data_IF_255426253473
#
_entry.id   IF_255426253473
#
_cell.length_a   1.000
_cell.length_b   1.000
_cell.length_c   1.000
_cell.angle_alpha   90.00
_cell.angle_beta   90.00
_cell.angle_gamma   90.00
#
_symmetry.space_group_name_H-M   'P 1'
#
loop_
_entity.id
_entity.type
_entity.pdbx_description
1 polymer ?
#
# COMPACT_ATOMS: atom_id res chain seq x y z
N UNK A 1 -10.24 -2.99 -20.55
CA UNK A 1 -10.26 -2.96 -18.87
C UNK A 1 -9.20 -4.45 -18.77
N UNK A 2 -8.23 -4.29 -19.78
CA UNK A 2 -7.49 -5.42 -19.65
C UNK A 2 -5.90 -5.23 -19.02
N UNK A 3 -5.63 -4.27 -18.22
CA UNK A 3 -4.26 -3.70 -17.44
C UNK A 3 -5.00 -4.17 -16.24
N UNK A 4 -6.28 -3.93 -15.83
CA UNK A 4 -6.43 -4.53 -14.34
C UNK A 4 -6.26 -6.04 -13.62
N UNK A 5 -6.84 -6.58 -15.16
CA UNK A 5 -6.95 -8.10 -14.83
C UNK A 5 -5.35 -8.11 -15.10
N UNK A 6 -4.60 -7.80 -15.88
CA UNK A 6 -2.93 -8.75 -16.16
C UNK A 6 -2.23 -7.89 -14.79
N UNK A 7 -2.77 -7.24 -14.07
CA UNK A 7 -1.85 -6.18 -13.16
C UNK A 7 -2.04 -7.35 -11.61
N UNK A 8 -3.16 -8.07 -12.08
CA UNK A 8 -3.66 -9.14 -10.42
C UNK A 8 -3.29 -10.13 -11.30
N UNK A 9 -3.06 -10.62 -12.53
CA UNK A 9 -2.66 -12.14 -13.09
C UNK A 9 -1.15 -11.84 -12.35
N UNK A 10 -0.69 -11.28 -12.51
CA UNK A 10 1.33 -10.59 -12.71
C UNK A 10 1.32 -11.14 -10.70
N UNK A 11 0.30 -10.07 -9.83
CA UNK A 11 0.45 -10.74 -8.46
C UNK A 11 0.30 -12.32 -7.99
N UNK A 12 -0.71 -12.58 -8.73
CA UNK A 12 -0.60 -14.37 -8.16
C UNK A 12 -0.03 -14.78 -8.80
N UNK A 13 1.00 -14.71 -9.93
CA UNK A 13 1.89 -15.87 -10.52
C UNK A 13 3.35 -14.96 -9.90
N UNK A 14 3.25 -14.24 -8.80
CA UNK A 14 4.52 -13.76 -7.64
C UNK A 14 5.58 -12.51 -8.53
N UNK A 15 5.32 -12.07 -10.22
CA UNK A 15 5.80 -11.41 -10.83
C UNK A 15 5.95 -10.20 -9.84
N UNK A 16 5.00 -9.60 -9.46
CA UNK A 16 4.59 -8.37 -9.25
C UNK A 16 4.70 -8.50 -7.54
N UNK A 17 5.07 -7.97 -6.72
CA UNK A 17 4.99 -7.97 -5.26
C UNK A 17 4.72 -6.77 -4.51
N UNK A 18 3.90 -6.41 -4.18
CA UNK A 18 3.80 -4.87 -3.08
C UNK A 18 3.99 -5.74 -1.62
N UNK A 19 4.88 -4.40 -1.16
CA UNK A 19 5.02 -4.54 0.35
C UNK A 19 3.99 -3.53 1.03
N UNK A 20 3.39 -4.18 2.52
CA UNK A 20 2.55 -3.02 3.04
C UNK A 20 3.63 -2.86 4.28
N UNK A 21 4.07 -1.68 3.83
CA UNK A 21 5.31 -0.97 4.95
C UNK A 21 4.70 -1.08 6.53
N UNK A 22 3.15 -0.91 6.30
CA UNK A 22 2.83 0.23 8.04
C UNK A 22 1.40 0.07 7.78
N UNK A 23 0.69 -0.51 8.45
CA UNK A 23 -0.98 0.04 8.65
C UNK A 23 -1.36 0.66 9.97
N UNK A 24 -2.20 1.89 9.19
CA UNK A 24 -2.63 2.57 10.42
C UNK A 24 -4.08 2.09 10.48
N UNK A 25 -4.93 2.18 11.90
CA UNK A 25 -6.51 2.16 12.05
C UNK A 25 -7.00 3.84 11.20
N UNK A 26 -8.00 3.94 10.83
CA UNK A 26 -8.66 4.82 10.01
C UNK A 26 -8.33 6.33 11.02
N UNK A 27 -8.71 5.86 12.31
CA UNK A 27 -8.62 7.27 12.95
C UNK A 27 -7.29 7.65 13.31
N UNK A 28 -6.47 7.41 12.97
CA UNK A 28 -4.88 7.85 13.08
C UNK A 28 -4.70 8.25 11.47
N UNK A 29 -5.25 8.64 10.98
CA UNK A 29 -5.12 8.91 9.85
C UNK A 29 -3.98 10.37 9.62
N UNK A 30 -4.11 11.09 10.06
CA UNK A 30 -3.25 12.57 10.28
C UNK A 30 -1.96 11.83 10.70
N UNK A 31 -1.63 11.10 11.42
CA UNK A 31 -0.21 10.56 11.62
C UNK A 31 0.26 9.79 10.52
N UNK A 32 -0.76 9.01 9.77
CA UNK A 32 -0.25 8.03 8.58
C UNK A 32 0.73 9.26 7.27
N UNK A 33 -0.70 10.42 7.34
CA UNK A 33 -0.09 11.29 6.74
C UNK A 33 1.07 11.72 6.83
N UNK A 34 1.70 12.33 8.00
CA UNK A 34 3.05 12.83 8.86
C UNK A 34 3.89 11.97 8.41
N UNK A 35 3.89 10.61 8.66
CA UNK A 35 4.80 9.50 8.16
C UNK A 35 5.23 9.78 6.91
N UNK A 36 4.25 9.61 5.76
CA UNK A 36 4.41 9.47 4.41
C UNK A 36 5.13 11.24 3.45
N UNK A 37 4.78 12.22 4.51
CA UNK A 37 4.97 13.30 3.95
C UNK A 37 6.54 13.68 4.39
N UNK A 38 6.73 13.04 6.08
CA UNK A 38 8.30 13.21 6.34
C UNK A 38 9.27 12.00 5.83
N UNK A 39 8.96 11.63 4.95
CA UNK A 39 9.54 10.10 4.14
C UNK A 39 10.06 9.41 4.98
N UNK A 40 9.45 8.77 5.75
CA UNK A 40 9.66 7.78 7.14
C UNK A 40 9.12 6.46 6.67
N UNK A 41 8.27 6.41 5.24
CA UNK A 41 7.76 5.34 5.16
C UNK A 41 8.46 4.60 3.98
N UNK A 42 8.77 3.67 3.99
CA UNK A 42 9.31 2.65 2.23
C UNK A 42 8.16 2.13 1.61
N UNK A 43 7.75 2.34 0.03
CA UNK A 43 6.52 1.07 -0.29
C UNK A 43 5.26 1.94 0.33
N UNK A 44 4.41 1.23 0.47
CA UNK A 44 2.63 1.61 0.38
C UNK A 44 2.24 1.30 2.11
N UNK A 45 1.80 1.90 2.09
CA UNK A 45 0.78 2.15 3.61
C UNK A 45 -0.38 1.76 3.22
N UNK A 46 -1.52 1.05 4.47
CA UNK A 46 -2.98 1.04 4.56
C UNK A 46 -3.78 1.58 5.34
N UNK A 47 -4.54 1.81 5.61
CA UNK A 47 -5.49 1.80 6.63
C UNK A 47 -6.54 0.78 6.73
N UNK A 48 -6.78 0.20 8.34
CA UNK A 48 -7.21 -0.73 8.57
C UNK A 48 -8.86 -0.36 9.32
N UNK A 49 -9.74 -0.69 9.47
CA UNK A 49 -10.82 -0.39 9.80
C UNK A 49 -11.49 -1.09 11.47
#
# INVERSE_FOLDING_TARGET
LDLAAQTFDDIKAGILRTEIFAEYPLRDAPEAHRAVESRKTQGAIVFNV
#
